data_IF_089413889309
#
_entry.id   IF_089413889309
#
_cell.length_a   1.000
_cell.length_b   1.000
_cell.length_c   1.000
_cell.angle_alpha   90.00
_cell.angle_beta   90.00
_cell.angle_gamma   90.00
#
_symmetry.space_group_name_H-M   'P 1'
#
loop_
_entity.id
_entity.type
_entity.pdbx_description
1 polymer ?
#
# COMPACT_ATOMS: atom_id res chain seq x y z
N UNK A 1 28.44 -0.26 11.90
CA UNK A 1 27.36 0.72 12.35
C UNK A 1 26.28 -0.48 11.43
N UNK A 2 26.61 -1.40 11.59
CA UNK A 2 24.78 -2.18 11.19
C UNK A 2 23.69 -1.67 11.50
N UNK A 3 22.93 -0.81 10.52
CA UNK A 3 21.61 0.27 10.64
C UNK A 3 20.42 -0.93 11.64
N UNK A 4 20.18 -1.11 12.13
CA UNK A 4 18.85 -2.11 12.69
C UNK A 4 18.14 -1.90 11.84
N UNK A 5 17.96 -2.49 10.95
CA UNK A 5 17.00 -2.92 9.41
C UNK A 5 15.61 -3.34 9.87
N UNK A 6 15.11 -3.38 11.26
CA UNK A 6 13.62 -3.58 11.97
C UNK A 6 12.91 -2.60 11.97
N UNK A 7 12.99 -1.73 11.55
CA UNK A 7 12.15 -0.72 11.63
C UNK A 7 12.55 0.49 11.23
N UNK A 8 11.46 1.07 10.20
CA UNK A 8 11.56 2.01 9.49
C UNK A 8 10.73 2.70 8.90
N UNK A 9 10.52 3.69 8.61
CA UNK A 9 9.75 4.29 8.00
C UNK A 9 9.20 3.82 6.82
N UNK A 10 8.21 3.50 6.40
CA UNK A 10 7.76 3.28 4.69
C UNK A 10 7.60 4.27 4.29
N UNK A 11 8.95 4.21 3.42
CA UNK A 11 8.87 4.87 1.72
C UNK A 11 8.50 4.29 1.20
N UNK A 12 7.34 4.03 0.60
CA UNK A 12 6.74 3.37 -0.64
C UNK A 12 7.15 3.79 -1.82
N UNK A 13 8.14 2.89 -2.45
CA UNK A 13 8.32 2.67 -3.84
C UNK A 13 7.81 2.10 -4.98
N UNK A 14 7.23 2.44 -5.51
CA UNK A 14 6.22 1.43 -6.49
C UNK A 14 7.23 0.92 -7.67
N UNK A 15 6.73 0.29 -8.34
CA UNK A 15 7.32 0.26 -9.90
C UNK A 15 5.68 0.39 -10.90
N UNK A 16 6.02 0.29 -12.57
CA UNK A 16 5.02 1.29 -13.02
C UNK A 16 3.11 0.27 -13.06
N UNK A 17 3.48 -0.43 -12.13
CA UNK A 17 2.64 -1.45 -12.02
C UNK A 17 1.71 -1.03 -10.45
N UNK A 18 2.01 0.03 -9.87
CA UNK A 18 1.75 0.18 -8.60
C UNK A 18 2.18 -0.83 -7.97
N UNK A 19 2.89 -1.98 -7.81
CA UNK A 19 3.44 -2.86 -7.45
C UNK A 19 4.40 -2.12 -6.41
N UNK A 20 4.79 -2.47 -4.97
CA UNK A 20 6.25 -1.90 -4.50
C UNK A 20 6.70 -2.79 -4.69
N UNK A 21 8.09 -1.93 -5.03
CA UNK A 21 9.33 -2.23 -5.20
C UNK A 21 10.08 -2.51 -3.55
N UNK A 22 9.83 -2.30 -2.99
CA UNK A 22 10.48 -2.25 -1.51
C UNK A 22 10.89 -3.66 -1.40
N UNK A 23 12.29 -3.88 -0.76
CA UNK A 23 11.81 -5.52 -0.30
C UNK A 23 12.15 -6.03 1.35
N UNK A 24 10.34 -6.34 1.65
CA UNK A 24 10.68 -6.57 3.09
C UNK A 24 11.35 -7.76 4.02
N UNK A 25 12.08 -7.18 4.50
CA UNK A 25 13.07 -7.90 5.18
C UNK A 25 14.23 -8.29 4.08
N UNK A 26 14.77 -9.30 4.25
CA UNK A 26 15.70 -10.19 3.75
C UNK A 26 15.01 -11.58 2.96
N UNK A 27 15.88 -11.96 1.95
CA UNK A 27 15.82 -13.45 1.34
C UNK A 27 15.13 -14.45 2.44
N UNK A 28 16.44 -14.48 3.63
CA UNK A 28 16.57 -15.55 4.34
C UNK A 28 15.34 -15.12 5.41
N UNK A 29 14.84 -14.08 6.15
CA UNK A 29 13.86 -13.88 6.97
C UNK A 29 13.13 -12.60 6.39
N UNK A 30 12.11 -12.87 5.41
CA UNK A 30 11.24 -11.95 4.83
C UNK A 30 10.03 -10.81 5.43
N UNK A 31 10.35 -10.44 6.39
CA UNK A 31 9.33 -9.44 7.17
C UNK A 31 9.90 -8.32 7.60
N UNK A 32 9.16 -7.27 7.32
CA UNK A 32 9.53 -5.72 7.77
C UNK A 32 8.76 -5.18 8.59
N UNK A 33 8.94 -4.11 9.68
CA UNK A 33 8.25 -3.56 10.41
C UNK A 33 8.20 -2.26 10.15
N UNK A 34 7.03 -1.63 10.31
CA UNK A 34 6.86 0.21 9.58
C UNK A 34 6.66 0.77 11.05
N UNK A 35 6.47 1.96 10.91
CA UNK A 35 5.62 3.22 12.10
C UNK A 35 5.68 4.25 10.64
N UNK A 36 4.43 4.56 10.67
CA UNK A 36 4.10 5.76 9.68
C UNK A 36 2.85 6.38 10.20
N UNK A 37 3.58 8.22 9.85
CA UNK A 37 2.88 9.34 10.37
C UNK A 37 2.37 9.95 9.06
N UNK A 38 1.26 9.42 8.93
CA UNK A 38 0.39 9.73 7.31
C UNK A 38 0.19 11.30 7.50
N UNK A 39 0.06 12.43 8.10
CA UNK A 39 -0.03 13.65 8.33
C UNK A 39 1.68 13.68 7.47
N UNK A 40 2.52 13.15 7.84
CA UNK A 40 3.28 13.59 6.54
C UNK A 40 3.89 13.05 5.54
N UNK A 41 3.41 11.60 5.01
CA UNK A 41 3.78 10.80 4.19
C UNK A 41 2.45 9.92 3.92
N UNK A 42 1.39 10.11 3.62
CA UNK A 42 0.61 9.45 3.35
C UNK A 42 0.79 7.65 2.14
N UNK A 43 0.23 6.85 2.87
CA UNK A 43 0.40 5.45 1.98
C UNK A 43 0.30 5.40 0.14
N UNK A 44 0.84 5.71 -0.51
CA UNK A 44 -0.34 6.05 -1.88
C UNK A 44 -0.73 4.52 -2.36
N UNK A 45 -1.55 4.18 -3.33
CA UNK A 45 -2.04 2.81 -3.86
C UNK A 45 -0.47 2.21 -4.27
N UNK A 46 -0.44 0.76 -3.36
CA UNK A 46 0.04 0.29 -4.04
C UNK A 46 -0.20 -1.37 -3.60
N UNK A 47 0.45 -2.21 -4.07
CA UNK A 47 0.17 -3.76 -4.17
C UNK A 47 1.72 -4.47 -4.02
N UNK A 48 1.47 -5.51 -3.34
CA UNK A 48 2.71 -6.08 -2.96
C UNK A 48 2.53 -7.82 -2.87
N UNK A 49 3.59 -9.28 -3.13
CA UNK A 49 3.07 -10.32 -3.06
C UNK A 49 3.14 -10.88 -1.01
N UNK A 50 3.24 -9.85 -0.67
CA UNK A 50 3.34 -10.35 1.12
C UNK A 50 2.00 -9.96 1.63
N UNK A 51 2.04 -10.39 2.68
CA UNK A 51 0.93 -10.12 3.77
C UNK A 51 1.09 -8.70 4.56
N UNK A 52 0.39 -8.13 4.72
CA UNK A 52 0.33 -6.97 5.71
C UNK A 52 -0.86 -6.82 6.86
N UNK A 53 -0.31 -6.57 8.01
CA UNK A 53 -1.18 -6.14 8.92
C UNK A 53 -1.08 -4.94 9.50
N UNK A 54 -1.63 -4.22 9.40
CA UNK A 54 -1.51 -2.76 9.87
C UNK A 54 -2.33 -2.33 11.60
N UNK A 55 -1.96 -1.47 12.37
CA UNK A 55 -2.81 -1.01 13.67
C UNK A 55 -2.44 0.21 13.66
N UNK A 56 -3.68 1.18 13.75
CA UNK A 56 -3.82 2.15 14.47
C UNK A 56 -3.30 3.41 15.78
N UNK A 57 -2.07 3.66 15.78
CA UNK A 57 -1.66 3.60 16.88
C UNK A 57 -2.25 4.86 17.33
N UNK A 58 -2.64 5.74 16.50
CA UNK A 58 -2.86 7.45 16.91
C UNK A 58 -4.16 7.84 15.89
N UNK A 59 -5.00 8.67 16.08
CA UNK A 59 -5.59 9.21 15.29
C UNK A 59 -7.22 8.04 14.82
N UNK A 60 -7.24 8.50 13.50
CA UNK A 60 -8.21 7.73 12.97
C UNK A 60 -7.71 7.91 11.26
N UNK A 61 -7.52 6.78 10.29
CA UNK A 61 -7.44 6.58 9.33
C UNK A 61 -8.29 6.21 8.14
N UNK A 62 -8.21 6.10 6.79
CA UNK A 62 -9.29 5.92 6.12
C UNK A 62 -8.03 5.06 5.32
N UNK A 63 -8.34 3.80 5.78
CA UNK A 63 -7.60 2.71 4.93
C UNK A 63 -8.20 2.18 3.86
N UNK A 64 -8.09 1.84 2.60
CA UNK A 64 -8.29 1.65 1.00
C UNK A 64 -7.70 -0.02 0.81
N UNK A 65 -8.90 -1.21 0.88
CA UNK A 65 -8.61 -1.96 0.35
C UNK A 65 -9.57 -2.28 -0.96
N UNK A 66 -9.23 -3.88 -2.01
CA UNK A 66 -9.93 -3.93 -2.75
C UNK A 66 -10.88 -3.35 -3.51
N UNK A 67 -11.12 -2.17 -3.15
CA UNK A 67 -12.25 -0.85 -3.59
C UNK A 67 -13.07 -0.63 -2.48
N UNK A 68 -13.23 -1.27 -1.13
CA UNK A 68 -13.66 -1.00 0.19
C UNK A 68 -13.06 0.11 0.37
N UNK A 69 -13.89 1.22 1.22
CA UNK A 69 -13.05 1.85 2.65
C UNK A 69 -13.42 1.38 3.84
N UNK A 70 -12.46 1.53 4.43
CA UNK A 70 -12.51 1.33 6.01
C UNK A 70 -11.76 2.50 6.63
N UNK A 71 -12.71 2.95 7.60
CA UNK A 71 -12.59 4.07 8.60
C UNK A 71 -12.22 3.18 9.50
N UNK A 72 -10.74 3.77 10.58
CA UNK A 72 -9.84 2.62 11.36
C UNK A 72 -9.55 3.72 12.32
N UNK A 73 -9.94 3.46 13.69
CA UNK A 73 -9.62 4.53 14.76
C UNK A 73 -8.47 3.69 15.62
N UNK A 74 -8.19 4.39 16.57
CA UNK A 74 -7.24 4.29 17.50
C UNK A 74 -7.42 2.75 18.20
N UNK A 75 -6.23 1.50 17.96
CA UNK A 75 -6.36 0.25 18.43
C UNK A 75 -7.09 -0.25 17.53
N UNK A 76 -7.61 -0.69 15.92
CA UNK A 76 -8.38 -0.83 15.41
C UNK A 76 -7.12 -1.21 14.22
N UNK A 77 -7.39 -2.35 13.59
CA UNK A 77 -6.39 -2.89 12.72
C UNK A 77 -7.19 -3.59 11.44
N UNK A 78 -6.06 -3.96 10.53
CA UNK A 78 -6.58 -4.19 9.02
C UNK A 78 -5.61 -5.00 8.61
N UNK A 79 -6.11 -6.61 8.63
CA UNK A 79 -5.17 -7.22 7.39
C UNK A 79 -5.54 -7.59 6.26
N UNK A 80 -4.30 -7.31 4.98
CA UNK A 80 -4.32 -7.27 3.80
C UNK A 80 -3.56 -8.82 3.71
N UNK A 81 -4.51 -9.13 2.39
CA UNK A 81 -3.84 -10.28 1.63
C UNK A 81 -3.10 -9.76 0.35
N UNK A 82 -2.30 -11.17 0.30
CA UNK A 82 -0.94 -10.90 -0.85
C UNK A 82 -1.75 -10.05 -2.25
N UNK A 83 -1.16 -9.41 -2.86
CA UNK A 83 -1.70 -9.12 -4.17
C UNK A 83 -3.01 -8.08 -4.18
N UNK A 84 -3.32 -7.38 -2.91
CA UNK A 84 -4.33 -6.86 -2.62
C UNK A 84 -4.19 -4.94 -3.16
N UNK A 85 -4.41 -4.84 -3.80
CA UNK A 85 -4.26 -2.92 -4.06
C UNK A 85 -4.75 -2.01 -2.70
N UNK A 86 -4.11 -1.39 -2.29
CA UNK A 86 -4.75 -0.88 -0.95
C UNK A 86 -3.57 0.67 -0.60
N UNK A 87 -3.77 1.24 -0.14
CA UNK A 87 -3.46 2.72 0.49
C UNK A 87 -4.12 3.47 1.77
N UNK A 88 -3.34 4.01 2.54
CA UNK A 88 -4.24 4.67 3.81
C UNK A 88 -3.64 5.97 3.86
N UNK A 89 -4.97 6.98 4.11
CA UNK A 89 -4.96 8.37 4.33
C UNK A 89 -4.94 8.65 5.81
N UNK A 90 -4.85 10.08 6.10
CA UNK A 90 -5.38 10.16 7.00
C UNK A 90 -6.77 11.09 6.88
N UNK A 91 -7.52 10.54 7.93
CA UNK A 91 -9.00 10.85 7.85
C UNK A 91 -9.14 12.43 8.65
N UNK A 92 -8.50 13.03 9.77
CA UNK A 92 -9.10 14.08 10.37
C UNK A 92 -7.37 15.16 10.56
N UNK A 93 -7.32 16.27 10.31
CA UNK A 93 -6.00 16.78 10.71
C UNK A 93 -5.93 16.89 12.44
N UNK A 94 -4.66 16.00 12.88
CA UNK A 94 -3.80 16.00 13.83
C UNK A 94 -3.42 14.73 13.59
N UNK A 95 -2.31 14.08 14.82
CA UNK A 95 -1.53 13.24 14.59
C UNK A 95 -2.37 11.89 14.29
N UNK A 96 -1.87 10.97 12.87
CA UNK A 96 -2.84 10.08 12.35
C UNK A 96 -1.42 8.98 12.27
N UNK A 97 -1.44 8.03 13.02
CA UNK A 97 -0.19 7.21 13.09
C UNK A 97 -0.61 5.55 12.82
N UNK A 98 0.15 5.09 12.85
CA UNK A 98 -0.26 3.80 12.47
C UNK A 98 1.29 2.78 12.18
N UNK A 99 1.39 1.30 12.33
CA UNK A 99 2.37 0.32 12.92
C UNK A 99 1.80 -0.61 11.91
N UNK A 100 3.06 -1.27 10.97
CA UNK A 100 2.24 -2.37 10.16
C UNK A 100 3.83 -3.16 10.16
N UNK A 101 3.42 -4.36 9.62
CA UNK A 101 4.41 -5.75 9.82
C UNK A 101 3.78 -6.37 7.97
N UNK A 102 4.79 -6.26 7.39
CA UNK A 102 4.93 -6.71 5.79
C UNK A 102 5.54 -7.90 5.76
N UNK A 103 4.83 -9.93 5.57
CA UNK A 103 5.76 -10.51 5.69
C UNK A 103 5.69 -11.72 4.34
N UNK A 104 6.29 -11.78 3.95
CA UNK A 104 5.89 -13.00 2.97
C UNK A 104 5.74 -14.22 3.55
N UNK A 105 4.32 -15.06 2.74
CA UNK A 105 3.71 -15.85 3.24
C UNK A 105 4.97 -17.22 3.47
N UNK A 106 5.64 -17.16 2.96
CA UNK A 106 6.70 -18.85 2.59
C UNK A 106 7.10 -18.83 4.38
N UNK A 107 7.42 -17.39 5.13
CA UNK A 107 8.22 -17.34 6.81
C UNK A 107 7.12 -18.29 7.78
N UNK A 108 5.80 -18.45 7.15
CA UNK A 108 5.26 -19.36 8.52
C UNK A 108 4.48 -20.64 7.33
N UNK A 109 4.40 -20.54 5.98
CA UNK A 109 4.21 -21.88 5.31
C UNK A 109 5.19 -22.42 4.89
N UNK A 110 6.65 -22.33 4.90
CA UNK A 110 7.86 -22.44 4.08
C UNK A 110 7.44 -23.11 3.24
N UNK A 111 7.68 -24.29 2.72
CA UNK A 111 7.69 -24.68 1.31
C UNK A 111 6.44 -24.84 0.94
N UNK A 112 5.85 -25.05 -0.69
CA UNK A 112 4.66 -25.23 -0.80
C UNK A 112 4.11 -26.58 -0.77
N UNK A 113 4.73 -27.54 -0.66
CA UNK A 113 4.73 -28.87 -0.43
C UNK A 113 4.42 -29.01 1.06
N UNK A 114 4.62 -28.14 2.03
CA UNK A 114 3.94 -28.35 3.93
C UNK A 114 2.68 -28.53 4.06
N UNK A 115 2.36 -29.07 4.79
CA UNK A 115 0.20 -28.71 5.40
C UNK A 115 0.47 -27.61 5.61
N UNK A 116 1.32 -26.37 6.46
CA UNK A 116 1.32 -25.32 6.60
C UNK A 116 0.49 -24.39 5.29
N UNK A 117 1.76 -24.95 4.17
CA UNK A 117 0.98 -23.89 2.90
C UNK A 117 0.04 -24.38 2.19
N UNK A 118 -0.47 -25.70 2.25
CA UNK A 118 -1.14 -26.48 1.53
C UNK A 118 -2.74 -26.36 2.23
N UNK A 119 -2.84 -26.65 3.23
CA UNK A 119 -3.89 -26.47 4.27
C UNK A 119 -4.78 -25.40 4.43
N UNK A 120 -3.79 -23.95 4.60
CA UNK A 120 -3.95 -23.40 5.63
C UNK A 120 -3.67 -21.78 4.73
N UNK A 121 -2.34 -21.37 4.06
CA UNK A 121 -2.17 -20.81 3.46
C UNK A 121 -2.38 -20.48 1.99
N UNK A 122 -2.60 -21.74 0.74
CA UNK A 122 -2.83 -21.44 -0.32
C UNK A 122 -4.26 -21.37 -0.01
N UNK A 123 -5.35 -21.93 0.54
CA UNK A 123 -6.65 -21.41 0.22
C UNK A 123 -6.41 -19.97 0.68
N UNK A 124 -5.83 -19.29 1.62
CA UNK A 124 -6.02 -17.77 2.29
C UNK A 124 -5.66 -17.13 0.76
N UNK A 125 -4.78 -17.01 -0.03
CA UNK A 125 -3.75 -16.35 -0.89
C UNK A 125 -4.76 -16.52 -2.32
N UNK A 126 -5.09 -17.65 -2.61
CA UNK A 126 -6.01 -18.19 -3.70
C UNK A 126 -7.53 -17.52 -3.47
N UNK A 127 -7.98 -17.23 -2.24
CA UNK A 127 -9.38 -17.19 -1.62
C UNK A 127 -9.33 -15.58 -2.36
N UNK A 128 -10.78 -15.10 -3.37
CA UNK A 128 -11.08 -14.17 -3.66
C UNK A 128 -12.07 -13.22 -2.77
N UNK A 129 -12.49 -14.17 -2.07
CA UNK A 129 -13.41 -13.15 -0.85
C UNK A 129 -12.74 -13.08 0.47
N UNK A 130 -11.50 -12.88 0.39
CA UNK A 130 -11.01 -12.53 1.88
C UNK A 130 -9.73 -11.50 1.42
N UNK A 131 -10.21 -10.50 0.33
CA UNK A 131 -8.69 -9.48 0.06
C UNK A 131 -7.96 -8.63 1.29
N UNK A 132 -8.93 -8.87 2.22
CA UNK A 132 -9.18 -7.69 3.53
C UNK A 132 -9.90 -8.01 5.12
N UNK A 133 -9.46 -7.89 6.29
CA UNK A 133 -9.62 -8.21 7.50
C UNK A 133 -9.86 -7.05 8.17
N UNK A 134 -10.93 -6.42 8.83
CA UNK A 134 -10.82 -5.64 10.03
C UNK A 134 -10.80 -6.24 10.92
N UNK A 135 -9.87 -5.96 11.73
CA UNK A 135 -9.37 -6.42 13.21
C UNK A 135 -9.66 -5.21 14.57
N UNK A 136 -10.83 -5.88 15.26
CA UNK A 136 -11.52 -4.67 16.52
C UNK A 136 -10.81 -5.16 17.58
N UNK A 137 -10.80 -4.67 18.73
CA UNK A 137 -10.58 -4.91 19.78
C UNK A 137 -11.53 -5.66 20.45
N UNK A 138 -13.24 -5.13 20.16
CA UNK A 138 -14.10 -5.39 20.90
C UNK A 138 -14.90 -7.09 20.73
N UNK A 139 -14.00 -7.83 19.56
CA UNK A 139 -14.00 -9.44 19.01
C UNK A 139 -12.91 -10.29 19.37
N UNK A 140 -13.12 -10.65 20.17
CA UNK A 140 -12.64 -12.00 21.19
C UNK A 140 -11.53 -12.49 20.25
N UNK A 141 -11.75 -12.86 19.18
CA UNK A 141 -10.38 -13.77 17.80
C UNK A 141 -9.40 -12.96 17.55
N UNK A 142 -10.26 -11.23 16.72
CA UNK A 142 -9.36 -10.45 16.15
C UNK A 142 -8.46 -9.08 17.02
N UNK A 143 -8.99 -9.25 18.38
CA UNK A 143 -7.91 -8.45 19.47
C UNK A 143 -6.64 -10.17 19.54
N UNK A 144 -7.29 -10.90 19.52
CA UNK A 144 -6.19 -12.04 19.71
C UNK A 144 -5.10 -12.00 18.74
N UNK A 145 -5.97 -11.93 17.20
CA UNK A 145 -5.37 -11.73 16.24
C UNK A 145 -4.33 -10.36 16.46
N UNK A 146 -4.60 -9.19 16.61
CA UNK A 146 -3.95 -8.04 16.75
C UNK A 146 -2.93 -8.25 18.04
N UNK A 147 -2.78 -8.69 18.98
CA UNK A 147 -2.25 -9.08 20.21
C UNK A 147 -1.16 -10.17 19.79
N UNK A 148 -1.40 -11.09 18.86
CA UNK A 148 -0.24 -11.60 18.33
C UNK A 148 0.59 -11.12 16.89
N UNK A 149 0.26 -10.53 16.26
CA UNK A 149 0.81 -9.44 15.42
C UNK A 149 1.84 -8.30 16.44
N UNK A 150 1.23 -7.83 17.68
CA UNK A 150 1.89 -7.48 18.35
C UNK A 150 3.37 -7.81 19.05
N UNK A 151 3.15 -9.26 18.99
CA UNK A 151 4.48 -10.02 19.54
C UNK A 151 5.47 -10.11 18.61
N UNK A 152 4.83 -10.54 17.78
CA UNK A 152 5.42 -10.41 16.54
C UNK A 152 6.45 -9.19 15.85
N UNK A 153 5.60 -8.15 15.62
CA UNK A 153 6.31 -6.78 15.42
C UNK A 153 7.67 -6.94 16.72
N UNK A 154 6.92 -6.50 18.02
CA UNK A 154 7.99 -6.62 19.11
C UNK A 154 8.77 -7.02 19.47
N UNK A 155 9.10 -8.60 18.73
CA UNK A 155 10.14 -9.24 18.60
C UNK A 155 11.05 -9.19 17.78
N UNK A 156 10.56 -9.04 16.33
CA UNK A 156 11.41 -8.06 14.96
C UNK A 156 11.95 -6.95 15.70
N UNK A 157 11.14 -5.70 15.76
CA UNK A 157 11.93 -4.29 16.79
C UNK A 157 13.11 -4.67 17.49
N UNK A 158 12.48 -5.92 18.46
CA UNK A 158 13.60 -5.50 19.68
C UNK A 158 14.90 -6.50 19.42
N UNK A 159 15.10 -7.58 18.30
CA UNK A 159 15.69 -8.48 18.04
C UNK A 159 16.41 -9.55 19.10
N UNK A 160 16.26 -9.41 20.23
CA UNK A 160 16.63 -10.68 20.93
C UNK A 160 16.41 -12.00 20.30
N UNK A 161 17.85 -12.79 21.00
CA UNK A 161 18.21 -13.90 20.44
C UNK A 161 17.06 -14.87 20.68
N UNK A 162 16.97 -15.27 19.29
CA UNK A 162 15.84 -16.07 18.96
C UNK A 162 14.36 -15.44 18.32
N UNK A 163 14.22 -14.67 17.91
CA UNK A 163 13.52 -13.26 17.55
C UNK A 163 12.54 -14.06 16.58
N UNK A 164 13.48 -14.68 15.89
CA UNK A 164 12.59 -15.30 14.30
C UNK A 164 11.66 -16.51 14.86
N UNK A 165 12.23 -17.72 15.82
CA UNK A 165 11.35 -18.17 16.36
C UNK A 165 10.34 -17.28 16.58
N UNK A 166 10.57 -16.58 17.91
CA UNK A 166 8.73 -15.55 18.23
C UNK A 166 7.73 -15.03 17.44
N UNK A 167 8.71 -14.28 16.17
CA UNK A 167 8.09 -13.82 15.20
C UNK A 167 7.01 -14.55 14.52
N UNK A 168 7.87 -16.15 14.00
CA UNK A 168 7.18 -16.84 13.42
C UNK A 168 6.29 -17.72 13.97
N UNK A 169 6.36 -17.73 15.00
CA UNK A 169 5.29 -18.29 16.38
C UNK A 169 3.87 -17.70 16.46
N UNK A 170 4.22 -16.08 16.55
CA UNK A 170 3.00 -15.27 16.64
C UNK A 170 2.43 -14.84 15.26
N UNK A 171 2.94 -15.30 14.14
CA UNK A 171 2.75 -14.93 13.08
C UNK A 171 1.80 -16.03 12.29
N UNK A 172 1.81 -17.06 12.67
CA UNK A 172 1.47 -18.35 12.95
C UNK A 172 0.19 -18.73 13.46
N UNK A 173 -0.14 -18.60 14.74
CA UNK A 173 -1.02 -18.00 15.55
C UNK A 173 -2.05 -17.03 15.34
N UNK A 174 -1.60 -16.16 15.01
CA UNK A 174 -2.29 -14.97 14.39
C UNK A 174 -2.89 -15.64 12.31
N UNK A 175 -2.49 -15.96 12.07
CA UNK A 175 -2.73 -16.57 10.47
C UNK A 175 -4.02 -17.87 10.81
N UNK A 176 -4.07 -18.09 12.20
CA UNK A 176 -4.20 -19.29 12.42
C UNK A 176 -6.24 -18.50 13.00
N UNK A 177 -6.22 -17.76 13.83
CA UNK A 177 -7.14 -16.86 13.64
C UNK A 177 -7.71 -16.37 12.87
N UNK A 178 -7.35 -15.67 11.74
CA UNK A 178 -7.75 -15.54 10.36
C UNK A 178 -8.36 -16.32 9.61
N UNK A 179 -7.66 -17.35 9.60
CA UNK A 179 -8.36 -18.44 8.58
C UNK A 179 -8.92 -19.37 9.75
N UNK A 180 -9.44 -19.67 10.70
CA UNK A 180 -10.12 -20.17 11.43
C UNK A 180 -11.79 -19.39 11.70
N UNK A 181 -11.70 -18.48 11.63
CA UNK A 181 -12.79 -17.07 11.81
C UNK A 181 -13.40 -16.69 10.38
N UNK A 182 -12.41 -16.84 9.33
CA UNK A 182 -12.82 -16.01 8.12
C UNK A 182 -14.53 -16.82 7.45
N UNK A 183 -15.58 -15.86 7.49
CA UNK A 183 -16.41 -16.58 6.58
C UNK A 183 -16.72 -17.57 5.82
N UNK A 184 -17.32 -18.67 5.59
CA UNK A 184 -17.35 -19.75 5.21
C UNK A 184 -16.85 -19.08 3.12
N UNK A 185 -16.10 -19.36 2.38
CA UNK A 185 -16.25 -18.63 1.37
C UNK A 185 -17.40 -18.47 0.37
N UNK A 186 -17.94 -17.15 0.65
CA UNK A 186 -18.62 -16.68 -0.66
C UNK A 186 -17.68 -16.49 -2.09
N UNK A 187 -17.88 -17.32 -2.47
CA UNK A 187 -16.88 -16.74 -3.86
C UNK A 187 -17.01 -15.49 -4.18
N UNK A 188 -16.23 -14.30 -4.27
CA UNK A 188 -16.17 -13.01 -5.04
C UNK A 188 -17.30 -13.27 -6.30
N UNK A 189 -18.09 -12.52 -6.47
CA UNK A 189 -18.48 -12.54 -7.85
C UNK A 189 -17.38 -12.47 -9.04
N UNK A 190 -17.29 -13.06 -9.76
CA UNK A 190 -16.49 -12.77 -11.36
C UNK A 190 -16.21 -11.49 -11.73
N UNK A 191 -17.08 -10.88 -11.69
CA UNK A 191 -17.16 -9.36 -11.90
C UNK A 191 -16.28 -9.02 -10.90
N UNK A 192 -16.29 -8.78 -9.86
CA UNK A 192 -15.29 -8.06 -8.43
C UNK A 192 -14.01 -8.58 -9.26
N UNK A 193 -13.25 -9.67 -9.62
CA UNK A 193 -11.91 -10.40 -9.25
C UNK A 193 -11.92 -9.84 -11.16
N UNK A 194 -12.58 -9.95 -11.95
CA UNK A 194 -12.04 -9.20 -13.45
C UNK A 194 -11.88 -7.59 -13.16
N UNK A 195 -12.35 -7.00 -12.18
CA UNK A 195 -12.59 -5.67 -12.13
C UNK A 195 -11.30 -5.44 -11.46
N UNK A 196 -10.40 -6.18 -10.48
CA UNK A 196 -9.15 -6.13 -10.05
C UNK A 196 -8.03 -6.10 -11.06
N UNK A 197 -8.18 -7.37 -11.41
CA UNK A 197 -7.22 -7.45 -12.70
C UNK A 197 -7.22 -6.24 -13.65
N UNK A 198 -8.51 -5.72 -14.18
CA UNK A 198 -8.54 -4.89 -15.17
C UNK A 198 -7.97 -3.23 -14.64
N UNK A 199 -8.15 -3.20 -13.37
CA UNK A 199 -8.01 -1.93 -12.68
C UNK A 199 -6.71 -2.18 -12.20
N UNK A 200 -5.42 -3.14 -12.59
CA UNK A 200 -4.31 -3.20 -12.18
C UNK A 200 -3.72 -2.81 -13.70
N UNK A 201 -4.21 -3.70 -14.42
CA UNK A 201 -3.81 -3.29 -16.19
C UNK A 201 -3.73 -1.71 -16.51
N UNK A 202 -5.07 -0.68 -15.69
CA UNK A 202 -4.92 0.35 -16.51
C UNK A 202 -4.09 1.36 -15.44
N UNK A 203 -3.88 0.99 -14.52
CA UNK A 203 -2.68 1.30 -13.51
C UNK A 203 -1.21 1.40 -14.23
N UNK A 204 -0.73 0.13 -14.58
CA UNK A 204 -0.06 -0.06 -15.51
C UNK A 204 0.15 0.70 -16.74
N UNK A 205 -0.94 1.06 -17.29
CA UNK A 205 -0.95 1.86 -18.65
C UNK A 205 -0.50 3.18 -18.38
N UNK A 206 -1.49 3.84 -17.10
CA UNK A 206 -0.83 5.20 -16.85
C UNK A 206 0.59 5.29 -16.49
N UNK A 207 0.74 4.48 -16.11
CA UNK A 207 1.85 4.18 -15.10
C UNK A 207 3.37 4.49 -16.63
N UNK A 208 3.47 3.58 -17.71
CA UNK A 208 4.14 3.67 -18.31
C UNK A 208 4.14 4.84 -19.50
N UNK A 209 2.94 5.03 -19.44
CA UNK A 209 2.74 6.20 -20.50
C UNK A 209 2.12 8.14 -20.16
N UNK A 210 2.77 7.93 -18.25
CA UNK A 210 2.31 9.03 -18.07
C UNK A 210 2.60 10.33 -18.38
N UNK A 211 3.61 10.15 -19.39
CA UNK A 211 4.37 11.46 -19.89
C UNK A 211 4.01 11.84 -20.78
N UNK A 212 3.32 10.80 -21.44
CA UNK A 212 2.79 11.09 -23.08
C UNK A 212 0.90 11.80 -23.05
N UNK A 213 0.38 11.96 -23.85
CA UNK A 213 -0.87 12.71 -24.20
C UNK A 213 -2.09 11.16 -24.33
N UNK A 214 -2.45 11.20 -22.95
CA UNK A 214 -3.31 9.64 -22.66
C UNK A 214 -4.36 10.51 -22.19
N UNK A 215 -5.54 9.48 -23.08
CA UNK A 215 -6.88 9.73 -22.95
C UNK A 215 -7.68 8.47 -21.75
N UNK A 216 -8.73 8.90 -21.51
CA UNK A 216 -9.39 8.11 -20.87
C UNK A 216 -9.79 6.75 -21.86
N UNK A 217 -9.93 7.02 -23.11
CA UNK A 217 -9.93 5.71 -24.46
C UNK A 217 -9.20 5.16 -24.46
N UNK A 218 -7.99 5.51 -24.45
CA UNK A 218 -6.78 4.56 -24.48
C UNK A 218 -6.83 3.88 -22.91
N UNK A 219 -6.56 4.22 -21.97
CA UNK A 219 -6.41 3.73 -20.47
C UNK A 219 -7.67 2.41 -20.59
N UNK A 220 -9.27 3.07 -21.09
CA UNK A 220 -10.14 1.88 -21.31
C UNK A 220 -9.52 0.61 -22.28
N UNK A 221 -9.10 0.68 -23.05
CA UNK A 221 -8.64 0.33 -24.10
C UNK A 221 -7.77 -0.91 -23.57
N UNK A 222 -6.47 -0.53 -22.70
CA UNK A 222 -5.32 -1.01 -22.60
C UNK A 222 -6.08 -2.31 -21.46
N UNK A 223 -6.95 -2.36 -20.58
CA UNK A 223 -7.85 -3.60 -20.39
C UNK A 223 -8.95 -4.08 -21.20
N UNK A 224 -8.93 -3.71 -22.46
CA UNK A 224 -10.05 -4.24 -23.50
C UNK A 224 -11.66 -3.90 -22.53
N UNK A 225 -11.73 -2.74 -22.15
CA UNK A 225 -13.05 -1.94 -21.60
C UNK A 225 -13.52 -1.11 -22.25
N UNK A 226 -14.70 -0.25 -22.36
CA UNK A 226 -15.30 0.89 -22.01
C UNK A 226 -14.77 1.86 -21.83
N UNK A 227 -14.89 3.16 -22.28
CA UNK A 227 -14.56 4.33 -21.64
C UNK A 227 -15.80 4.53 -20.15
N UNK A 228 -16.59 4.32 -20.52
CA UNK A 228 -17.51 4.11 -19.41
C UNK A 228 -17.30 3.46 -18.25
N UNK A 229 -17.20 2.24 -18.68
CA UNK A 229 -16.61 0.65 -17.66
C UNK A 229 -15.36 1.26 -16.87
N UNK A 230 -14.39 2.00 -17.27
CA UNK A 230 -13.04 2.56 -16.76
C UNK A 230 -13.16 3.79 -16.15
N UNK A 231 -14.13 4.65 -15.79
CA UNK A 231 -14.60 5.20 -15.05
C UNK A 231 -15.06 4.75 -13.89
N UNK A 232 -15.91 3.77 -14.38
CA UNK A 232 -16.69 2.93 -13.07
C UNK A 232 -15.67 2.16 -12.50
N UNK A 233 -14.63 1.44 -12.78
CA UNK A 233 -13.91 0.26 -12.68
C UNK A 233 -12.68 1.58 -11.30
N UNK A 234 -12.37 2.49 -12.13
CA UNK A 234 -12.05 4.05 -10.79
C UNK A 234 -12.47 4.29 -9.78
N UNK A 235 -13.64 4.72 -9.96
CA UNK A 235 -14.59 5.23 -9.06
C UNK A 235 -14.56 4.04 -7.65
N UNK A 236 -14.89 2.94 -8.33
CA UNK A 236 -15.21 1.59 -7.70
C UNK A 236 -13.64 1.38 -6.48
N UNK A 237 -12.76 0.83 -7.50
CA UNK A 237 -11.55 0.48 -6.71
C UNK A 237 -10.78 1.01 -6.27
N UNK A 238 -10.49 2.62 -6.70
CA UNK A 238 -9.66 3.22 -6.08
C UNK A 238 -10.00 4.74 -5.66
N UNK A 239 -11.42 4.93 -6.10
CA UNK A 239 -12.20 5.96 -5.54
C UNK A 239 -11.93 7.27 -5.89
N UNK A 240 -11.10 7.26 -7.26
CA UNK A 240 -10.65 8.42 -8.11
C UNK A 240 -11.25 8.46 -9.65
N UNK A 241 -11.10 9.47 -10.31
CA UNK A 241 -11.20 9.13 -11.60
C UNK A 241 -9.86 8.68 -12.47
N UNK A 242 -9.40 8.05 -13.84
CA UNK A 242 -8.45 7.84 -14.46
C UNK A 242 -7.74 9.51 -14.58
N UNK A 243 -8.27 10.72 -15.27
CA UNK A 243 -7.60 12.07 -15.07
C UNK A 243 -6.71 12.26 -13.85
N UNK A 244 -7.79 11.90 -12.74
CA UNK A 244 -7.08 12.63 -11.47
C UNK A 244 -5.99 11.81 -11.26
N UNK A 245 -6.12 10.53 -11.21
CA UNK A 245 -4.96 9.25 -10.99
C UNK A 245 -3.62 9.56 -11.56
N UNK A 246 -3.82 9.78 -13.02
CA UNK A 246 -2.89 10.08 -14.05
C UNK A 246 -2.21 11.46 -13.50
N UNK A 247 -2.91 12.71 -13.15
CA UNK A 247 -2.56 14.29 -12.41
C UNK A 247 -1.62 13.72 -11.19
N UNK A 248 -2.13 12.78 -10.24
CA UNK A 248 -1.41 12.61 -8.94
C UNK A 248 -0.40 12.10 -9.10
N UNK A 249 -0.14 10.66 -10.29
CA UNK A 249 1.31 10.31 -10.72
C UNK A 249 2.18 11.18 -11.65
N UNK A 250 1.47 12.18 -12.29
CA UNK A 250 2.60 13.28 -12.61
C UNK A 250 3.35 14.33 -12.01
N UNK A 251 2.67 14.43 -10.90
CA UNK A 251 2.75 15.34 -9.86
C UNK A 251 3.72 14.47 -8.96
N UNK A 252 3.59 13.64 -8.50
CA UNK A 252 4.94 12.31 -7.92
C UNK A 252 5.65 12.25 -8.39
N UNK A 253 5.79 12.11 -9.75
CA UNK A 253 7.08 11.93 -10.32
C UNK A 253 7.68 12.81 -10.51
N UNK A 254 7.56 14.30 -10.77
CA UNK A 254 7.49 15.90 -10.59
C UNK A 254 8.56 15.91 -9.16
N UNK A 255 7.93 15.21 -7.93
CA UNK A 255 8.40 15.66 -6.65
C UNK A 255 9.88 15.02 -6.66
N UNK A 256 9.68 13.73 -7.36
CA UNK A 256 11.09 12.80 -7.27
C UNK A 256 12.12 13.93 -7.96
N UNK A 257 12.08 14.15 -9.10
CA UNK A 257 12.55 14.92 -9.87
C UNK A 257 13.24 16.15 -9.19
N UNK A 258 12.22 16.50 -8.77
CA UNK A 258 12.38 18.39 -8.01
C UNK A 258 13.68 17.61 -6.70
N UNK A 259 13.77 16.95 -5.85
CA UNK A 259 14.53 16.64 -5.03
C UNK A 259 15.79 15.87 -5.49
N UNK A 260 15.85 14.74 -6.88
CA UNK A 260 16.94 14.16 -7.32
C UNK A 260 17.46 14.93 -8.37
N UNK A 261 17.32 15.65 -8.90
CA UNK A 261 18.10 16.30 -10.16
C UNK A 261 17.93 17.70 -9.92
N UNK A 262 18.59 18.51 -10.64
CA UNK A 262 19.14 20.16 -10.66
C UNK A 262 18.20 20.39 -11.84
N UNK A 263 17.21 19.90 -12.79
CA UNK A 263 16.56 20.33 -13.96
C UNK A 263 15.84 21.34 -13.53
N UNK A 264 15.44 22.36 -14.41
CA UNK A 264 14.56 23.38 -14.18
C UNK A 264 12.73 22.58 -13.70
N UNK A 265 12.02 23.46 -13.24
CA UNK A 265 10.98 23.43 -12.71
C UNK A 265 9.93 22.97 -14.12
N UNK A 266 10.31 23.96 -15.36
CA UNK A 266 9.49 23.51 -16.34
C UNK A 266 9.64 22.22 -17.42
N UNK A 267 11.14 21.72 -17.14
CA UNK A 267 11.75 21.18 -17.74
C UNK A 267 11.04 20.16 -17.21
N UNK A 268 10.74 19.94 -15.83
CA UNK A 268 10.25 18.95 -15.04
C UNK A 268 9.07 18.54 -15.28
N UNK A 269 8.32 19.65 -15.31
CA UNK A 269 6.58 19.56 -15.64
C UNK A 269 6.59 19.00 -16.93
N UNK A 270 7.56 19.34 -18.26
CA UNK A 270 7.23 18.90 -19.57
C UNK A 270 7.70 17.34 -19.32
N UNK A 271 8.53 16.66 -18.92
CA UNK A 271 9.32 15.77 -18.75
C UNK A 271 7.96 14.49 -18.08
N UNK A 272 6.96 15.36 -17.22
CA UNK A 272 6.28 14.46 -16.10
C UNK A 272 4.90 14.64 -17.04
N UNK A 273 4.66 15.20 -18.14
CA UNK A 273 3.56 15.09 -19.52
C UNK A 273 2.66 16.14 -18.48
N UNK A 274 2.92 17.47 -18.26
CA UNK A 274 1.98 18.67 -18.18
C UNK A 274 2.84 19.90 -19.29
N UNK A 275 1.50 20.15 -20.09
CA UNK A 275 1.88 21.01 -21.07
C UNK A 275 1.81 22.01 -21.01
N UNK A 276 0.90 22.88 -19.81
CA UNK A 276 0.86 23.91 -18.73
C UNK A 276 1.83 24.18 -17.40
N UNK A 277 2.80 24.78 -17.49
CA UNK A 277 3.75 25.09 -16.12
C UNK A 277 2.30 26.26 -14.85
N UNK A 278 1.78 26.44 -15.32
CA UNK A 278 0.54 27.21 -14.66
C UNK A 278 -0.17 25.67 -13.95
N UNK A 279 -1.06 25.39 -15.06
CA UNK A 279 -1.40 23.76 -14.18
C UNK A 279 -0.96 23.22 -13.49
N UNK A 280 0.30 22.89 -13.70
CA UNK A 280 1.63 21.79 -13.02
C UNK A 280 1.21 22.62 -11.64
N UNK A 281 1.95 23.79 -11.86
CA UNK A 281 2.22 24.23 -10.49
C UNK A 281 1.02 24.61 -9.62
N UNK A 282 0.07 24.71 -9.85
CA UNK A 282 -2.27 23.86 -9.21
C UNK A 282 -1.75 23.02 -8.80
N UNK A 283 -1.69 21.84 -9.62
CA UNK A 283 -1.74 20.76 -9.32
C UNK A 283 -0.85 19.98 -7.97
N UNK A 284 0.06 20.95 -8.68
CA UNK A 284 1.33 20.49 -7.30
C UNK A 284 1.27 21.02 -6.09
N UNK A 285 0.46 21.88 -6.16
CA UNK A 285 0.25 22.88 -4.42
C UNK A 285 -0.98 21.83 -4.28
N UNK A 286 -2.16 21.76 -4.74
CA UNK A 286 -3.03 20.23 -4.32
C UNK A 286 -2.73 19.26 -3.49
N UNK A 287 -1.39 18.76 -4.20
CA UNK A 287 -1.09 17.32 -3.47
C UNK A 287 -0.15 18.05 -2.47
N UNK A 288 0.67 18.80 -2.81
CA UNK A 288 1.49 18.95 -1.59
C UNK A 288 1.94 20.16 -0.58
N UNK A 289 0.40 21.37 -0.57
CA UNK A 289 0.51 22.21 -0.09
C UNK A 289 1.14 23.33 -0.20
N UNK A 290 2.21 23.25 -1.09
CA UNK A 290 3.35 24.49 -1.43
C UNK A 290 3.56 24.21 -2.85
N UNK A 291 4.09 25.22 -3.67
CA UNK A 291 4.96 25.18 -5.24
C UNK A 291 6.14 24.56 -5.33
N UNK A 292 6.27 23.99 -5.97
CA UNK A 292 7.55 22.94 -6.83
C UNK A 292 8.65 23.59 -6.69
N UNK A 293 8.69 24.82 -6.57
CA UNK A 293 10.16 25.94 -6.71
C UNK A 293 10.55 25.32 -5.05
N UNK A 294 9.04 25.77 -4.21
CA UNK A 294 9.18 25.72 -2.36
C UNK A 294 9.30 24.52 -2.03
N UNK A 295 8.98 23.34 -2.66
CA UNK A 295 9.04 22.02 -2.05
C UNK A 295 10.30 21.95 -2.45
N UNK A 296 11.07 22.03 -3.88
CA UNK A 296 12.48 21.77 -4.14
C UNK A 296 13.91 22.36 -2.86
N UNK A 297 12.97 23.91 -2.50
CA UNK A 297 14.25 24.43 -1.67
C UNK A 297 13.80 23.67 0.14
N UNK A 298 12.79 23.46 0.16
CA UNK A 298 12.40 22.82 1.82
C UNK A 298 13.31 21.10 1.60
N UNK A 299 13.49 20.81 0.52
CA UNK A 299 14.08 18.94 0.63
C UNK A 299 15.67 19.22 0.94
N UNK A 300 16.03 20.34 0.05
CA UNK A 300 17.14 20.60 -0.05
C UNK A 300 18.08 20.95 1.34
N UNK A 301 16.56 21.53 1.86
CA UNK A 301 17.48 22.56 3.76
C UNK A 301 17.51 20.80 4.37
N UNK A 302 16.56 20.13 4.20
CA UNK A 302 16.19 19.09 4.91
C UNK A 302 17.81 17.98 4.62
N UNK A 303 17.58 18.09 3.54
CA UNK A 303 18.73 16.62 3.01
C UNK A 303 20.36 17.54 3.58
N UNK A 304 20.49 18.70 4.01
CA UNK A 304 22.22 19.38 4.12
C UNK A 304 22.87 19.38 5.93
N UNK A 305 21.52 18.40 6.68
CA UNK A 305 21.76 18.27 8.16
C UNK A 305 22.81 17.04 7.77
#
# INVERSE_FOLDING_TARGET
>A
DEQKMALSVCRTVIDDFARELLKHGTAAFPIACYHDDLQTEPVPWHWHEELEVLVVSEGTILATAAGEKYRLEKGEGLFINAGVLHGDWPLNAGPCRLHSMVFHPRLVGGSPDSVFWQKYLQPLLTAPSRPCAVLRPGVEWQREAMNQMERAFRAVVNEQPGYEFKARAALSEMLFQLVGHAPAVQALPKKALRSADRIKTMLQFIQEHYAEDVSVEQIAASAAISPSECLRCFHDMIGTTPNQYLRDQRTQRAAELLCGTGLQVSEIAAQCGFQDASYFARAFRQVYGCGPTEYRRKARRAGAV
#
